data_IF_276350262969
#
_entry.id   IF_276350262969
#
_cell.length_a   1.000
_cell.length_b   1.000
_cell.length_c   1.000
_cell.angle_alpha   90.00
_cell.angle_beta   90.00
_cell.angle_gamma   90.00
#
_symmetry.space_group_name_H-M   'P 1'
#
loop_
_entity.id
_entity.type
_entity.pdbx_description
1 polymer ?
#
# COMPACT_ATOMS: atom_id res chain seq x y z
N UNK A 1 10.32 -56.50 -1.57
CA UNK A 1 9.71 -54.31 -1.80
C UNK A 1 10.37 -54.23 -0.30
N UNK A 2 11.07 -53.37 -0.43
CA UNK A 2 11.77 -52.67 0.32
C UNK A 2 12.88 -51.33 -0.54
N UNK A 3 12.07 -50.08 -0.69
CA UNK A 3 13.12 -49.50 -0.67
C UNK A 3 13.45 -48.19 0.03
N UNK A 4 15.22 -48.43 -0.01
CA UNK A 4 15.84 -47.65 0.63
C UNK A 4 15.83 -45.92 0.19
N UNK A 5 15.38 -45.22 0.65
CA UNK A 5 15.43 -43.97 -0.25
C UNK A 5 16.72 -43.51 0.29
N UNK A 6 17.56 -42.74 0.04
CA UNK A 6 18.83 -41.75 0.41
C UNK A 6 18.42 -40.96 0.93
N UNK A 7 19.29 -40.31 1.70
CA UNK A 7 18.43 -38.96 2.32
C UNK A 7 19.56 -37.90 1.46
N UNK A 8 18.08 -37.22 0.39
CA UNK A 8 18.69 -36.19 -0.06
C UNK A 8 19.52 -34.70 0.90
N UNK A 9 20.78 -34.42 0.62
CA UNK A 9 20.81 -33.07 1.32
C UNK A 9 20.10 -32.04 0.54
N UNK A 10 19.42 -31.41 1.05
CA UNK A 10 18.58 -30.29 1.22
C UNK A 10 19.25 -29.25 1.90
N UNK A 11 19.80 -28.13 1.50
CA UNK A 11 20.21 -26.59 2.45
C UNK A 11 19.51 -26.04 3.31
N UNK A 12 20.22 -26.24 4.38
CA UNK A 12 19.61 -25.39 5.61
C UNK A 12 18.79 -24.24 5.21
N UNK A 13 17.87 -24.36 5.44
CA UNK A 13 16.46 -22.97 5.45
C UNK A 13 16.79 -22.28 6.06
N UNK A 14 17.48 -21.55 5.78
CA UNK A 14 17.77 -19.60 7.11
C UNK A 14 16.16 -19.25 7.44
N UNK A 15 15.72 -19.68 8.28
CA UNK A 15 14.46 -19.07 8.67
C UNK A 15 15.35 -17.77 9.16
N UNK A 16 15.26 -16.80 8.94
CA UNK A 16 15.91 -15.45 9.63
C UNK A 16 15.66 -14.70 8.84
N UNK A 17 14.33 -13.82 8.42
CA UNK A 17 13.68 -12.45 7.93
C UNK A 17 12.87 -11.65 8.85
N UNK A 18 12.18 -12.78 9.76
CA UNK A 18 11.25 -12.62 10.23
C UNK A 18 11.01 -11.53 11.46
N UNK A 19 12.10 -10.85 11.56
CA UNK A 19 12.41 -9.46 12.93
C UNK A 19 13.25 -8.63 11.73
N UNK A 20 13.07 -8.44 10.50
CA UNK A 20 13.69 -6.83 10.35
C UNK A 20 12.28 -6.12 10.56
N UNK A 21 12.79 -4.57 11.37
CA UNK A 21 12.08 -3.62 11.91
C UNK A 21 11.33 -3.10 10.55
N UNK A 22 10.29 -3.48 9.93
CA UNK A 22 9.19 -2.75 9.02
C UNK A 22 9.43 -1.50 9.33
N UNK A 23 10.52 -0.57 8.46
CA UNK A 23 10.42 0.70 8.21
C UNK A 23 9.30 0.98 7.42
N UNK A 24 8.24 1.48 8.30
CA UNK A 24 7.11 1.63 7.86
C UNK A 24 7.25 2.90 6.98
N UNK A 25 7.87 2.86 5.26
CA UNK A 25 7.98 4.20 4.70
C UNK A 25 6.66 4.68 4.48
N UNK A 26 6.58 5.95 5.49
CA UNK A 26 5.42 6.63 4.90
C UNK A 26 5.41 7.30 3.64
N UNK A 27 4.01 6.44 3.27
CA UNK A 27 3.69 6.91 1.80
C UNK A 27 3.50 8.54 2.16
N UNK A 28 3.91 9.63 1.42
CA UNK A 28 3.34 10.99 1.15
C UNK A 28 2.14 10.96 1.05
N UNK A 29 1.65 11.94 1.05
CA UNK A 29 0.22 12.21 0.70
C UNK A 29 0.07 13.04 -0.69
N UNK A 30 0.64 13.39 -0.96
CA UNK A 30 0.96 13.50 -2.83
C UNK A 30 1.34 12.41 -3.36
N UNK A 31 1.97 11.24 -2.91
CA UNK A 31 2.05 9.98 -3.61
C UNK A 31 0.80 8.92 -3.31
N UNK A 32 0.06 9.18 -2.77
CA UNK A 32 -1.38 8.63 -2.07
C UNK A 32 -2.71 9.22 -3.05
N UNK A 33 -2.78 10.71 -3.09
CA UNK A 33 -3.23 12.01 -4.02
C UNK A 33 -3.21 10.95 -5.43
N UNK A 34 -1.57 11.38 -6.12
CA UNK A 34 -1.54 10.77 -7.17
C UNK A 34 -1.60 9.03 -8.05
N UNK A 35 -1.29 8.63 -6.55
CA UNK A 35 -2.09 7.08 -6.85
C UNK A 35 -3.79 7.05 -6.89
N UNK A 36 -4.63 7.59 -6.03
CA UNK A 36 -5.56 7.79 -6.62
C UNK A 36 -6.10 8.52 -7.97
N UNK A 37 -5.98 9.58 -8.00
CA UNK A 37 -6.25 10.03 -9.16
C UNK A 37 -5.54 8.95 -10.72
N UNK A 38 -4.89 8.06 -10.92
CA UNK A 38 -4.37 7.02 -11.83
C UNK A 38 -5.37 6.48 -11.59
N UNK A 39 -5.73 6.31 -10.73
CA UNK A 39 -6.82 4.77 -10.41
C UNK A 39 -8.26 5.29 -10.91
N UNK A 40 -8.47 6.87 -11.06
CA UNK A 40 -9.65 7.30 -11.32
C UNK A 40 -9.80 6.98 -12.39
N UNK A 41 -8.51 7.45 -13.38
CA UNK A 41 -8.38 7.52 -15.12
C UNK A 41 -8.33 5.78 -15.50
N UNK A 42 -7.94 4.87 -14.77
CA UNK A 42 -7.96 3.63 -15.34
C UNK A 42 -9.78 3.36 -14.97
N UNK A 43 -10.43 3.25 -14.34
CA UNK A 43 -11.84 3.31 -13.60
C UNK A 43 -12.77 4.01 -14.75
N UNK A 44 -12.21 4.96 -15.40
CA UNK A 44 -12.92 5.96 -16.25
C UNK A 44 -12.82 5.30 -17.69
N UNK A 45 -11.68 4.84 -17.66
CA UNK A 45 -10.88 4.35 -19.22
C UNK A 45 -11.68 3.08 -19.49
N UNK A 46 -11.63 1.80 -18.33
CA UNK A 46 -12.97 0.65 -18.02
C UNK A 46 -13.93 0.87 -18.10
N UNK A 47 -14.81 2.20 -17.50
CA UNK A 47 -15.83 1.88 -17.88
C UNK A 47 -16.67 1.37 -16.91
N UNK A 48 -16.21 1.74 -15.35
CA UNK A 48 -16.66 1.39 -13.91
C UNK A 48 -16.60 2.68 -13.17
N UNK A 49 -18.44 2.75 -13.59
CA UNK A 49 -18.68 4.11 -12.72
C UNK A 49 -18.41 4.14 -11.08
N UNK A 50 -19.11 2.66 -10.74
CA UNK A 50 -19.04 2.61 -8.79
C UNK A 50 -17.80 2.85 -8.65
N UNK A 51 -16.53 2.52 -9.45
CA UNK A 51 -15.41 2.49 -8.95
C UNK A 51 -14.54 4.01 -8.88
N UNK A 52 -14.81 4.89 -10.20
CA UNK A 52 -14.85 6.18 -10.22
C UNK A 52 -15.28 6.53 -9.21
N UNK A 53 -16.69 6.95 -8.67
CA UNK A 53 -17.30 7.67 -7.49
C UNK A 53 -16.66 7.07 -6.26
N UNK A 54 -16.05 5.96 -6.18
CA UNK A 54 -15.69 5.04 -4.60
C UNK A 54 -14.30 5.83 -4.65
N UNK A 55 -13.22 6.02 -5.77
CA UNK A 55 -12.10 7.17 -5.70
C UNK A 55 -11.98 8.32 -5.64
N UNK A 56 -13.01 8.28 -6.53
CA UNK A 56 -13.76 10.39 -5.69
C UNK A 56 -13.57 10.71 -4.50
N UNK A 57 -14.36 9.92 -3.95
CA UNK A 57 -14.87 10.05 -2.39
C UNK A 57 -13.18 9.92 -1.55
N UNK A 58 -12.66 8.74 -1.88
CA UNK A 58 -11.19 8.91 -1.29
C UNK A 58 -10.23 9.58 -1.28
N UNK A 59 -10.39 10.33 -2.62
CA UNK A 59 -9.82 11.82 -2.84
C UNK A 59 -10.26 12.55 -2.27
N UNK A 60 -11.28 12.99 -1.77
CA UNK A 60 -11.78 13.81 -1.17
C UNK A 60 -11.44 13.90 0.47
N UNK A 61 -11.38 12.54 1.00
CA UNK A 61 -10.82 12.24 2.32
C UNK A 61 -9.42 12.36 2.31
N UNK A 62 -8.24 12.33 1.68
CA UNK A 62 -6.88 12.67 1.59
C UNK A 62 -6.75 14.26 1.84
N UNK A 63 -7.50 14.72 1.00
CA UNK A 63 -7.54 16.42 0.86
C UNK A 63 -7.97 16.62 1.97
N UNK A 64 -8.80 16.56 2.78
CA UNK A 64 -9.38 16.68 3.56
C UNK A 64 -8.62 17.04 4.98
N UNK A 65 -7.60 15.22 5.01
CA UNK A 65 -7.05 14.97 6.26
C UNK A 65 -5.79 15.87 5.84
N UNK A 66 -5.42 16.26 4.53
CA UNK A 66 -4.20 17.23 4.61
C UNK A 66 -4.29 18.75 4.72
N UNK A 67 -5.75 19.11 5.24
CA UNK A 67 -5.84 20.33 5.31
C UNK A 67 -6.21 20.47 6.93
N UNK A 68 -6.18 19.22 7.18
CA UNK A 68 -6.54 18.89 9.00
C UNK A 68 -5.17 19.47 9.61
N UNK A 69 -4.45 18.53 8.76
CA UNK A 69 -3.19 18.71 9.38
C UNK A 69 -2.34 19.65 8.89
N UNK A 70 -2.62 20.63 8.26
CA UNK A 70 -1.87 22.16 7.77
C UNK A 70 -2.24 22.98 8.96
N UNK A 71 -3.94 22.85 9.43
CA UNK A 71 -4.55 23.64 10.62
C UNK A 71 -3.35 23.37 11.63
N UNK A 72 -3.31 22.15 11.84
CA UNK A 72 -2.80 21.85 13.15
C UNK A 72 -1.40 22.50 13.31
N UNK A 73 -0.84 22.56 11.89
CA UNK A 73 0.90 23.23 12.04
C UNK A 73 0.69 24.57 12.21
N UNK A 74 -0.16 25.42 11.94
CA UNK A 74 -0.52 26.81 11.61
C UNK A 74 -0.66 27.23 13.34
N UNK A 75 -1.66 26.33 14.05
CA UNK A 75 -2.46 26.94 15.36
C UNK A 75 -1.04 26.42 16.16
N UNK A 76 0.26 26.43 15.99
CA UNK A 76 0.80 25.39 17.20
C UNK A 76 2.11 26.37 16.83
N UNK A 77 2.29 27.43 16.13
CA UNK A 77 3.25 28.50 15.88
C UNK A 77 3.10 29.48 16.16
#
# INVERSE_FOLDING_TARGET
MNASSKPGTARPVVLSAANAPIKQQAISIDTLASTINRAIEQAEDLGIPSAVQLLMMARLEVDLTEIALETRHKNSA
#
